data_IF_908069566368
#
_entry.id   IF_908069566368
#
_cell.length_a   1.000
_cell.length_b   1.000
_cell.length_c   1.000
_cell.angle_alpha   90.00
_cell.angle_beta   90.00
_cell.angle_gamma   90.00
#
_symmetry.space_group_name_H-M   'P 1'
#
loop_
_entity.id
_entity.type
_entity.pdbx_description
1 polymer ?
#
# COMPACT_ATOMS: atom_id res chain seq x y z
N UNK A 1 14.77 -19.90 1.81
CA UNK A 1 14.85 -18.62 0.97
C UNK A 1 14.82 -17.50 1.45
N UNK A 2 15.73 -16.25 1.49
CA UNK A 2 16.00 -15.21 1.46
C UNK A 2 14.91 -14.27 1.19
N UNK A 3 14.78 -13.10 1.75
CA UNK A 3 13.76 -12.19 1.70
C UNK A 3 13.82 -11.53 0.19
N UNK A 4 15.14 -11.54 -0.37
CA UNK A 4 15.01 -11.10 -2.02
C UNK A 4 14.60 -12.30 -2.55
N UNK A 5 14.93 -12.91 -1.99
CA UNK A 5 14.55 -14.39 -3.27
C UNK A 5 13.02 -14.88 -3.63
N UNK A 6 12.38 -14.37 -2.50
CA UNK A 6 10.71 -13.97 -2.50
C UNK A 6 10.49 -13.13 -3.17
N UNK A 7 10.67 -12.05 -2.77
CA UNK A 7 10.51 -10.78 -3.69
C UNK A 7 10.69 -11.06 -5.47
N UNK A 8 12.04 -11.53 -5.48
CA UNK A 8 12.30 -12.32 -6.68
C UNK A 8 11.41 -12.82 -7.59
N UNK A 9 10.77 -14.16 -7.10
CA UNK A 9 9.29 -15.10 -7.27
C UNK A 9 8.05 -13.92 -7.82
N UNK A 10 7.88 -13.65 -6.63
CA UNK A 10 6.90 -12.84 -6.37
C UNK A 10 6.79 -12.02 -8.07
N UNK A 11 7.55 -11.39 -7.97
CA UNK A 11 7.38 -10.24 -8.68
C UNK A 11 7.54 -11.05 -10.25
N UNK A 12 8.72 -12.28 -10.37
CA UNK A 12 8.64 -12.65 -11.35
C UNK A 12 7.12 -13.54 -12.23
N UNK A 13 6.57 -13.76 -11.08
CA UNK A 13 4.92 -14.46 -11.27
C UNK A 13 4.43 -13.52 -11.65
N UNK A 14 4.37 -12.47 -11.15
CA UNK A 14 3.31 -11.19 -11.02
C UNK A 14 3.72 -10.75 -12.62
N UNK A 15 4.74 -10.65 -13.34
CA UNK A 15 5.25 -10.05 -14.80
C UNK A 15 4.70 -11.01 -15.63
N UNK A 16 4.86 -12.30 -15.40
CA UNK A 16 4.19 -13.32 -16.40
C UNK A 16 2.62 -13.19 -16.08
N UNK A 17 2.27 -13.07 -15.13
CA UNK A 17 0.64 -13.37 -15.37
C UNK A 17 0.08 -11.88 -15.82
N UNK A 18 0.61 -11.00 -15.88
CA UNK A 18 0.15 -9.64 -16.34
C UNK A 18 0.21 -9.76 -17.67
N UNK A 19 1.61 -10.21 -18.19
CA UNK A 19 1.83 -10.34 -19.32
C UNK A 19 0.74 -11.26 -20.14
N UNK A 20 0.64 -12.87 -19.67
CA UNK A 20 -0.36 -12.94 -20.15
C UNK A 20 -1.64 -12.93 -20.01
N UNK A 21 -2.54 -12.30 -19.41
CA UNK A 21 -3.27 -11.67 -19.24
C UNK A 21 -3.92 -10.76 -20.50
N UNK A 22 -2.41 -9.84 -20.61
CA UNK A 22 -2.47 -8.30 -21.74
C UNK A 22 -2.44 -8.99 -23.14
N UNK A 23 -1.95 -10.45 -23.17
CA UNK A 23 -1.73 -10.95 -24.60
C UNK A 23 -3.25 -11.22 -24.65
N UNK A 24 -3.72 -12.43 -23.82
CA UNK A 24 -4.96 -12.78 -24.11
C UNK A 24 -6.03 -11.75 -24.00
N UNK A 25 -6.01 -10.53 -23.75
CA UNK A 25 -6.97 -9.48 -23.68
C UNK A 25 -7.09 -8.57 -25.04
N UNK A 26 -5.88 -8.52 -26.06
CA UNK A 26 -5.26 -7.94 -26.88
C UNK A 26 -4.75 -6.37 -26.27
N UNK A 27 -4.61 -6.48 -25.42
CA UNK A 27 -3.71 -5.08 -24.62
C UNK A 27 -2.55 -4.82 -24.83
N UNK A 28 -1.93 -3.70 -24.73
CA UNK A 28 -0.30 -2.79 -24.78
C UNK A 28 0.19 -3.05 -23.63
N UNK A 29 1.59 -3.95 -23.21
CA UNK A 29 2.54 -3.18 -22.15
C UNK A 29 2.93 -2.09 -22.76
N UNK A 30 3.21 -0.97 -24.08
CA UNK A 30 3.98 -0.56 -24.60
C UNK A 30 3.37 0.84 -24.16
N UNK A 31 4.33 1.83 -23.43
CA UNK A 31 4.03 2.88 -22.84
C UNK A 31 4.24 4.62 -23.59
N UNK A 32 4.29 5.62 -23.43
CA UNK A 32 4.74 6.50 -24.34
C UNK A 32 5.16 7.41 -22.10
N UNK A 33 4.56 6.91 -21.46
CA UNK A 33 4.96 7.64 -20.07
C UNK A 33 6.48 6.51 -18.97
N UNK A 34 6.94 6.30 -20.03
CA UNK A 34 7.93 5.38 -19.49
C UNK A 34 8.99 6.01 -17.85
N UNK A 35 9.22 6.98 -18.07
CA UNK A 35 9.76 7.66 -17.01
C UNK A 35 8.80 7.83 -15.76
N UNK A 36 7.58 7.90 -15.81
CA UNK A 36 6.30 8.21 -14.86
C UNK A 36 6.66 6.78 -13.76
N UNK A 37 7.00 5.19 -15.12
CA UNK A 37 6.82 3.84 -14.62
C UNK A 37 8.36 3.63 -13.73
N UNK A 38 9.87 4.35 -14.11
CA UNK A 38 10.80 4.16 -13.58
C UNK A 38 10.30 4.56 -12.31
N UNK A 39 9.84 6.04 -11.90
CA UNK A 39 9.50 6.98 -10.56
C UNK A 39 9.40 6.11 -9.80
N UNK A 40 7.81 5.14 -10.24
CA UNK A 40 6.92 4.76 -9.47
C UNK A 40 7.46 3.61 -8.95
N UNK A 41 8.28 2.87 -9.76
CA UNK A 41 8.92 1.56 -9.47
C UNK A 41 10.28 1.43 -8.40
N UNK A 42 11.33 2.84 -8.61
CA UNK A 42 12.15 3.00 -7.91
C UNK A 42 11.88 3.24 -6.80
N UNK A 43 10.84 4.28 -6.54
CA UNK A 43 10.08 4.47 -5.28
C UNK A 43 9.49 3.31 -4.68
N UNK A 44 8.86 2.25 -5.21
CA UNK A 44 8.42 1.37 -4.61
C UNK A 44 9.51 0.06 -4.55
N UNK A 45 10.37 -0.35 -4.99
CA UNK A 45 11.41 -0.83 -4.89
C UNK A 45 11.83 -0.55 -3.61
N UNK A 46 12.87 0.69 -3.52
CA UNK A 46 13.09 1.18 -2.57
C UNK A 46 12.33 1.38 -1.09
N UNK A 47 10.85 1.53 -1.08
CA UNK A 47 10.18 1.66 0.23
C UNK A 47 10.39 0.06 0.41
N UNK A 48 10.33 -1.28 -0.34
CA UNK A 48 10.08 -2.84 -0.01
C UNK A 48 11.42 -3.05 0.70
N UNK A 49 12.82 -2.32 -0.10
CA UNK A 49 14.29 -2.39 0.41
C UNK A 49 14.65 -2.21 1.68
N UNK A 50 14.09 -1.18 1.96
CA UNK A 50 14.46 -0.13 3.13
C UNK A 50 13.55 -0.77 4.60
N UNK A 51 12.06 -1.23 4.28
CA UNK A 51 11.32 -2.04 5.29
C UNK A 51 11.38 -3.19 5.37
N UNK A 52 12.25 -4.18 4.71
CA UNK A 52 13.20 -5.44 4.98
C UNK A 52 14.06 -4.96 5.71
N UNK A 53 14.99 -4.05 5.63
CA UNK A 53 16.08 -3.57 6.25
C UNK A 53 15.33 -3.34 7.55
N UNK A 54 14.39 -2.66 7.91
CA UNK A 54 13.87 -1.93 9.52
C UNK A 54 13.46 -3.34 9.97
N UNK A 55 12.66 -3.93 9.09
CA UNK A 55 12.23 -5.61 9.31
C UNK A 55 12.87 -6.44 10.45
N UNK A 56 14.60 -6.48 9.63
CA UNK A 56 15.25 -7.60 10.01
C UNK A 56 16.26 -6.78 11.67
N UNK A 57 15.58 -5.53 11.76
CA UNK A 57 16.49 -4.63 12.78
C UNK A 57 15.61 -4.57 14.31
N UNK A 58 14.21 -4.45 14.22
CA UNK A 58 13.36 -4.30 15.02
C UNK A 58 11.84 -5.13 14.88
N UNK A 59 11.41 -5.01 16.21
CA UNK A 59 9.97 -6.16 16.38
C UNK A 59 9.13 -5.38 14.98
N UNK A 60 8.76 -6.68 14.32
CA UNK A 60 7.29 -6.42 13.70
C UNK A 60 6.33 -5.57 13.68
N UNK A 61 5.70 -5.63 14.98
CA UNK A 61 4.34 -4.83 15.43
C UNK A 61 4.93 -3.27 14.96
N UNK A 62 5.98 -3.37 15.58
CA UNK A 62 6.31 -1.68 15.72
C UNK A 62 6.65 -1.06 14.79
N UNK A 63 7.72 -1.88 13.48
CA UNK A 63 7.62 -1.70 12.52
C UNK A 63 6.30 -1.34 11.70
N UNK A 64 5.62 -2.59 11.55
CA UNK A 64 4.39 -2.43 10.56
C UNK A 64 3.72 -1.09 11.33
N UNK A 65 3.39 -0.74 12.35
CA UNK A 65 2.96 0.65 13.10
C UNK A 65 3.46 2.03 12.42
N UNK A 66 4.84 1.99 12.64
CA UNK A 66 5.51 3.28 11.90
C UNK A 66 5.26 3.12 10.20
N UNK A 67 5.42 2.40 9.45
CA UNK A 67 4.53 2.18 7.97
C UNK A 67 2.79 2.37 7.91
N UNK A 68 2.03 1.94 8.57
CA UNK A 68 1.17 2.62 8.72
C UNK A 68 0.70 4.27 9.36
N UNK A 69 1.76 5.28 9.34
CA UNK A 69 2.01 6.02 9.45
C UNK A 69 1.40 7.32 7.97
N UNK A 70 1.45 6.19 6.95
CA UNK A 70 1.71 6.69 5.76
C UNK A 70 0.10 8.08 5.90
N UNK A 71 -1.02 7.18 5.63
CA UNK A 71 -2.62 7.74 5.87
C UNK A 71 -2.20 8.77 6.89
N UNK A 72 -1.31 8.65 7.62
CA UNK A 72 -1.56 10.25 8.77
C UNK A 72 -1.01 11.61 7.60
N UNK A 73 0.41 10.89 7.10
CA UNK A 73 1.20 11.62 6.31
C UNK A 73 0.31 12.33 5.03
N UNK A 74 -0.46 11.70 4.45
CA UNK A 74 -1.46 11.51 3.74
C UNK A 74 -2.32 12.73 4.11
N UNK A 75 -2.86 12.71 4.90
CA UNK A 75 -4.28 13.43 5.43
C UNK A 75 -3.49 15.10 6.13
N UNK A 76 -1.94 15.24 6.45
CA UNK A 76 -1.00 16.18 6.76
C UNK A 76 -1.61 16.86 5.53
N UNK A 77 -0.63 15.80 4.05
CA UNK A 77 -0.67 16.69 3.07
C UNK A 77 -1.44 17.16 2.04
N UNK A 78 -3.03 16.69 2.53
CA UNK A 78 -4.05 16.82 2.15
C UNK A 78 -4.84 18.18 3.03
N UNK A 79 -4.37 18.62 4.65
CA UNK A 79 -4.89 19.74 5.08
C UNK A 79 -3.95 21.00 4.80
N UNK A 80 -2.45 20.47 4.25
CA UNK A 80 -1.38 21.74 4.18
C UNK A 80 -2.17 21.83 2.48
N UNK A 81 -2.44 21.30 1.09
CA UNK A 81 -3.09 21.72 0.35
C UNK A 81 -4.27 22.40 0.19
N UNK A 82 -5.12 21.54 0.96
CA UNK A 82 -6.43 22.59 1.08
C UNK A 82 -6.74 24.22 1.74
N UNK A 83 -5.46 24.21 2.53
CA UNK A 83 -5.20 25.42 3.23
C UNK A 83 -4.24 26.59 2.19
N UNK A 84 -2.87 25.88 1.36
CA UNK A 84 -2.44 26.62 0.40
C UNK A 84 -3.82 26.75 -0.84
N UNK A 85 -4.86 26.23 -0.60
CA UNK A 85 -6.00 26.58 -1.88
C UNK A 85 -7.27 27.26 -1.72
N UNK A 86 -6.94 27.81 0.03
CA UNK A 86 -8.02 28.38 0.39
C UNK A 86 -9.36 27.46 0.86
N UNK A 87 -9.58 26.02 0.34
CA UNK A 87 -10.30 25.26 0.84
C UNK A 87 -10.42 24.17 1.84
N UNK A 88 -11.49 24.27 2.64
CA UNK A 88 -11.96 23.61 3.69
C UNK A 88 -11.11 21.92 3.71
N UNK A 89 -10.70 21.83 4.97
CA UNK A 89 -10.11 20.79 4.93
C UNK A 89 -10.98 19.23 5.39
N UNK A 90 -10.38 18.79 4.82
CA UNK A 90 -11.26 17.25 4.83
C UNK A 90 -11.47 16.50 6.62
N UNK A 91 -11.52 17.50 7.39
CA UNK A 91 -11.52 16.64 8.95
C UNK A 91 -12.38 15.79 8.96
N UNK A 92 -13.43 15.31 9.09
CA UNK A 92 -14.14 14.05 8.88
C UNK A 92 -13.11 12.76 8.61
N UNK A 93 -12.96 12.91 7.43
CA UNK A 93 -11.32 11.97 6.95
C UNK A 93 -10.50 11.65 7.73
N UNK A 94 -9.87 12.57 7.95
CA UNK A 94 -8.86 12.78 9.47
C UNK A 94 -8.73 12.10 10.59
N UNK A 95 -9.91 12.57 10.86
CA UNK A 95 -10.39 12.12 12.29
C UNK A 95 -10.44 10.61 12.40
N UNK A 96 -11.06 10.29 11.27
CA UNK A 96 -11.44 8.96 10.68
C UNK A 96 -10.07 7.90 10.93
N UNK A 97 -8.94 8.66 10.36
CA UNK A 97 -7.37 8.39 9.54
C UNK A 97 -6.97 7.89 11.44
N UNK A 98 -6.95 9.35 11.96
CA UNK A 98 -6.17 9.31 13.62
C UNK A 98 -6.94 7.93 14.49
N UNK A 99 -8.36 8.36 14.29
CA UNK A 99 -9.06 7.01 14.96
C UNK A 99 -8.75 5.52 14.42
N UNK A 100 -8.25 5.04 13.20
CA UNK A 100 -7.76 3.95 12.42
C UNK A 100 -6.40 3.45 13.09
N UNK A 101 -5.63 4.40 13.36
CA UNK A 101 -4.25 4.70 13.63
C UNK A 101 -4.25 4.62 15.16
N UNK A 102 -5.14 4.86 16.26
CA UNK A 102 -5.13 4.35 17.55
C UNK A 102 -5.31 2.84 17.44
N UNK A 103 -6.65 2.27 16.66
CA UNK A 103 -6.68 1.11 16.62
C UNK A 103 -5.36 0.34 16.02
N UNK A 104 -4.90 0.14 14.95
CA UNK A 104 -3.61 -0.17 14.78
C UNK A 104 -2.51 -0.31 15.98
N UNK A 105 -2.19 1.02 16.88
CA UNK A 105 -1.49 1.08 17.92
C UNK A 105 -2.03 0.04 19.30
N UNK A 106 -3.23 -0.06 19.18
CA UNK A 106 -3.75 -1.13 20.29
C UNK A 106 -3.71 -2.20 19.60
N UNK A 107 -3.87 -2.99 18.35
CA UNK A 107 -3.50 -4.04 17.86
C UNK A 107 -2.26 -4.77 18.10
N UNK A 108 -0.82 -3.98 17.57
CA UNK A 108 0.02 -4.16 16.75
C UNK A 108 1.20 -4.09 18.45
N UNK A 109 0.08 -3.20 19.29
CA UNK A 109 1.15 -2.89 20.69
C UNK A 109 2.73 -2.38 20.18
N UNK A 110 3.16 -1.18 19.98
CA UNK A 110 4.37 -1.03 19.38
C UNK A 110 5.12 -0.75 20.20
N UNK A 111 6.57 -0.66 20.51
CA UNK A 111 7.52 -0.52 21.60
C UNK A 111 8.78 -0.81 21.03
N UNK A 112 9.58 1.14 21.36
CA UNK A 112 10.83 0.83 20.74
C UNK A 112 11.88 0.00 21.96
N UNK A 113 12.81 -0.72 21.30
CA UNK A 113 14.17 -0.85 22.26
C UNK A 113 14.82 -0.30 21.72
N UNK A 114 16.21 0.40 22.77
CA UNK A 114 17.29 0.99 23.32
C UNK A 114 18.02 1.22 21.53
N UNK A 115 18.04 0.13 20.87
CA UNK A 115 18.40 0.48 19.68
C UNK A 115 17.84 0.53 18.52
N UNK A 116 16.28 0.66 18.71
CA UNK A 116 15.80 0.64 17.57
C UNK A 116 15.28 2.36 17.13
N UNK A 117 15.96 3.15 17.34
CA UNK A 117 15.98 4.64 16.81
C UNK A 117 16.14 4.68 15.71
N UNK A 118 17.33 3.99 14.83
CA UNK A 118 17.55 4.15 13.42
C UNK A 118 16.23 3.81 12.69
N UNK A 119 16.13 2.38 13.17
CA UNK A 119 15.38 1.39 12.22
C UNK A 119 13.68 1.84 12.43
N UNK A 120 13.29 2.65 12.87
CA UNK A 120 12.14 3.31 13.55
C UNK A 120 11.85 4.37 12.35
N UNK A 121 13.28 5.82 12.45
CA UNK A 121 13.31 6.37 11.19
C UNK A 121 13.10 6.70 9.68
N UNK A 122 13.76 4.95 9.48
CA UNK A 122 13.77 4.22 8.13
C UNK A 122 12.80 3.85 7.74
N UNK A 123 11.65 3.60 9.01
CA UNK A 123 10.02 3.12 8.78
C UNK A 123 9.32 4.39 8.70
N UNK A 124 9.90 5.96 9.28
CA UNK A 124 9.12 7.24 9.00
C UNK A 124 9.41 7.53 7.66
N UNK A 125 10.73 6.95 7.35
CA UNK A 125 11.16 7.39 5.62
C UNK A 125 10.25 6.54 4.76
N UNK A 126 10.28 5.63 5.05
CA UNK A 126 9.41 4.36 4.03
C UNK A 126 7.97 5.01 4.30
N UNK A 127 7.80 5.59 5.10
CA UNK A 127 5.93 5.33 5.18
C UNK A 127 5.86 7.31 4.26
N UNK A 128 6.66 7.76 4.31
CA UNK A 128 7.01 8.78 3.05
C UNK A 128 7.44 8.41 1.62
N UNK A 129 8.06 7.76 1.37
CA UNK A 129 8.17 7.46 0.17
C UNK A 129 7.07 6.49 -0.18
N UNK A 130 6.41 6.11 0.40
CA UNK A 130 5.15 5.20 0.19
C UNK A 130 3.77 6.60 -0.31
N UNK A 131 4.01 7.86 0.86
CA UNK A 131 2.79 8.68 0.22
C UNK A 131 3.32 9.41 -1.24
N UNK A 132 4.69 9.46 -1.86
CA UNK A 132 4.80 9.71 -3.18
C UNK A 132 5.02 8.94 -4.10
N UNK A 133 5.15 7.49 -3.93
CA UNK A 133 4.46 6.34 -4.77
C UNK A 133 3.00 6.35 -5.35
N UNK A 134 1.75 6.38 -3.74
CA UNK A 134 0.79 6.80 -4.18
C UNK A 134 0.63 7.85 -5.28
N UNK A 135 1.11 9.33 -5.03
CA UNK A 135 1.12 10.17 -5.45
C UNK A 135 1.40 10.17 -7.18
N UNK A 136 2.42 9.04 -7.12
CA UNK A 136 3.14 8.83 -8.32
C UNK A 136 1.83 8.27 -9.51
N UNK A 137 1.12 7.25 -8.29
CA UNK A 137 0.04 6.19 -8.82
C UNK A 137 -1.29 7.29 -9.60
N UNK A 138 -1.63 8.26 -8.74
CA UNK A 138 -2.35 9.35 -9.29
C UNK A 138 -2.30 10.23 -10.12
N UNK A 139 -0.83 10.30 -10.51
CA UNK A 139 -0.78 11.36 -11.76
C UNK A 139 -0.71 9.86 -12.91
N UNK A 140 -0.03 8.87 -12.54
CA UNK A 140 -0.61 7.96 -13.90
C UNK A 140 -1.83 7.85 -14.39
N UNK A 141 -2.49 7.81 -13.20
CA UNK A 141 -3.83 7.62 -13.49
C UNK A 141 -4.49 8.89 -14.31
N UNK A 142 -4.43 10.10 -14.03
CA UNK A 142 -4.75 11.05 -14.56
C UNK A 142 -4.20 11.05 -16.51
N UNK A 143 -3.11 10.75 -16.13
CA UNK A 143 -2.31 10.21 -17.60
C UNK A 143 -3.20 9.28 -18.54
N UNK A 144 -4.42 8.29 -17.75
CA UNK A 144 -4.76 7.20 -18.64
C UNK A 144 -3.93 5.98 -18.90
N UNK A 145 -3.38 6.41 -17.61
CA UNK A 145 -2.04 4.97 -17.65
C UNK A 145 -2.91 3.60 -16.77
N UNK A 146 -3.14 2.62 -17.62
CA UNK A 146 -3.99 1.32 -17.20
C UNK A 146 -2.84 0.67 -16.05
N UNK A 147 -3.89 0.40 -15.08
CA UNK A 147 -3.46 -0.07 -13.83
C UNK A 147 -2.26 -1.44 -14.39
N UNK A 148 -2.74 -2.34 -14.83
CA UNK A 148 -1.69 -3.31 -15.42
C UNK A 148 -0.58 -3.09 -15.80
N UNK A 149 -0.35 -1.98 -16.22
CA UNK A 149 1.02 -1.57 -16.98
C UNK A 149 1.70 -0.82 -15.70
N UNK A 150 1.09 0.14 -15.31
CA UNK A 150 1.62 0.20 -14.11
C UNK A 150 2.68 -1.14 -12.95
N UNK A 151 1.52 -1.83 -12.67
CA UNK A 151 1.69 -3.01 -11.93
C UNK A 151 3.43 -4.20 -12.78
N UNK A 152 2.95 -3.71 -13.72
CA UNK A 152 4.14 -4.55 -14.72
C UNK A 152 5.11 -4.20 -14.73
N UNK A 153 5.80 -3.07 -14.83
CA UNK A 153 6.43 -2.30 -14.52
C UNK A 153 7.04 -2.36 -13.29
N UNK A 154 6.15 -2.04 -12.39
CA UNK A 154 6.90 -2.39 -11.14
C UNK A 154 7.52 -3.69 -10.71
N UNK A 155 6.70 -4.85 -11.29
CA UNK A 155 7.47 -6.04 -11.39
C UNK A 155 8.05 -6.17 -11.95
N UNK A 156 8.76 -6.04 -13.33
CA UNK A 156 9.61 -6.08 -14.12
C UNK A 156 11.18 -5.59 -13.08
N UNK A 157 10.92 -3.97 -13.00
CA UNK A 157 12.33 -3.18 -12.16
C UNK A 157 12.20 -3.76 -10.69
N UNK A 158 11.02 -4.58 -10.06
CA UNK A 158 11.27 -5.33 -8.82
C UNK A 158 12.18 -6.76 -8.32
N UNK A 159 11.95 -7.27 -9.72
CA UNK A 159 12.33 -8.37 -10.05
C UNK A 159 14.31 -8.60 -10.65
N UNK A 160 14.53 -7.72 -11.31
CA UNK A 160 15.89 -6.82 -11.74
C UNK A 160 16.89 -7.04 -10.03
N UNK A 161 16.09 -6.25 -9.21
CA UNK A 161 16.68 -5.38 -8.24
C UNK A 161 16.29 -6.61 -7.28
N UNK A 162 15.26 -7.50 -7.08
CA UNK A 162 15.48 -8.27 -6.14
C UNK A 162 16.56 -9.92 -6.58
N UNK A 163 16.69 -9.94 -7.82
CA UNK A 163 17.85 -10.88 -8.63
C UNK A 163 19.34 -10.25 -8.03
N UNK A 164 19.37 -8.90 -8.26
CA UNK A 164 20.71 -8.59 -7.88
C UNK A 164 20.91 -8.72 -6.04
N UNK A 165 20.09 -8.19 -5.13
CA UNK A 165 19.79 -8.68 -4.01
C UNK A 165 20.17 -10.22 -3.35
N UNK A 166 19.62 -11.13 -4.53
CA UNK A 166 19.84 -12.78 -3.90
C UNK A 166 20.71 -12.75 -4.25
N UNK A 167 21.45 -12.31 -5.72
CA UNK A 167 22.92 -12.72 -5.73
C UNK A 167 24.04 -12.77 -4.62
N UNK A 168 23.76 -11.15 -3.94
CA UNK A 168 24.66 -10.57 -3.11
C UNK A 168 24.42 -11.02 -2.05
N UNK A 169 23.71 -11.70 -1.42
CA UNK A 169 23.07 -12.07 0.21
C UNK A 169 23.44 -13.39 -0.28
N UNK A 170 22.37 -14.66 -0.65
CA UNK A 170 22.18 -15.48 -0.40
C UNK A 170 22.03 -16.46 -1.24
N UNK A 171 22.03 -16.13 -2.87
CA UNK A 171 21.81 -17.40 -3.85
C UNK A 171 20.60 -17.35 -3.98
N UNK A 172 20.58 -18.33 -5.17
CA UNK A 172 19.21 -18.71 -5.42
C UNK A 172 19.07 -19.95 -5.25
N UNK A 173 17.80 -20.78 -4.42
CA UNK A 173 17.66 -22.06 -4.06
C UNK A 173 16.53 -22.88 -4.84
N UNK A 174 17.05 -24.01 -5.54
CA UNK A 174 15.77 -24.87 -5.97
C UNK A 174 14.50 -25.08 -5.20
N UNK A 175 13.63 -24.50 -5.15
CA UNK A 175 12.17 -24.76 -4.24
C UNK A 175 11.80 -26.10 -4.57
N UNK A 176 11.53 -26.99 -3.47
CA UNK A 176 10.26 -28.26 -4.10
C UNK A 176 9.09 -28.13 -4.31
N UNK A 177 8.17 -29.01 -4.72
CA UNK A 177 6.84 -28.60 -5.70
C UNK A 177 5.86 -28.05 -4.40
N UNK A 178 5.87 -28.28 -3.59
CA UNK A 178 5.21 -27.19 -2.94
C UNK A 178 5.51 -25.84 -2.42
N UNK A 179 6.83 -25.81 -2.41
CA UNK A 179 7.36 -24.41 -2.31
C UNK A 179 6.84 -23.83 -3.85
N UNK A 180 7.00 -24.19 -5.50
CA UNK A 180 6.48 -23.99 -6.50
C UNK A 180 5.06 -23.38 -6.21
N UNK A 181 3.99 -24.40 -5.78
CA UNK A 181 3.00 -23.77 -5.24
C UNK A 181 2.34 -22.99 -4.41
N UNK A 182 3.23 -22.12 -3.19
CA UNK A 182 3.16 -21.38 -2.14
C UNK A 182 3.49 -20.10 -3.28
N UNK A 183 4.97 -19.82 -3.87
CA UNK A 183 5.27 -18.99 -4.96
C UNK A 183 4.32 -18.72 -6.25
N UNK A 184 3.46 -19.77 -6.60
CA UNK A 184 2.53 -19.41 -7.30
C UNK A 184 1.33 -18.70 -6.71
N UNK A 185 0.89 -18.79 -5.58
CA UNK A 185 -0.13 -19.05 -4.62
C UNK A 185 0.01 -16.99 -4.68
N UNK A 186 1.54 -16.84 -3.84
CA UNK A 186 2.07 -15.60 -3.34
C UNK A 186 1.72 -14.67 -4.46
N UNK A 187 2.57 -15.02 -5.84
CA UNK A 187 2.09 -14.15 -6.82
C UNK A 187 1.29 -13.45 -7.55
N UNK A 188 0.56 -14.71 -7.35
CA UNK A 188 -1.13 -13.99 -8.05
C UNK A 188 -1.99 -13.03 -6.91
N UNK A 189 -1.97 -13.91 -5.52
CA UNK A 189 -2.51 -13.06 -4.91
C UNK A 189 -1.73 -11.17 -4.40
N UNK A 190 -0.67 -11.54 -4.56
CA UNK A 190 0.16 -10.22 -4.49
C UNK A 190 -0.04 -9.43 -5.75
N UNK A 191 0.11 -10.14 -6.69
CA UNK A 191 -0.25 -8.92 -8.45
C UNK A 191 -1.51 -8.95 -7.98
N UNK A 192 -2.87 -8.97 -7.56
CA UNK A 192 -4.34 -9.02 -7.78
C UNK A 192 -4.29 -8.00 -6.72
N UNK A 193 -3.40 -7.83 -5.94
CA UNK A 193 -3.73 -6.80 -4.45
C UNK A 193 -2.84 -5.72 -5.40
N UNK A 194 -1.48 -5.68 -5.72
CA UNK A 194 -0.87 -4.51 -6.16
C UNK A 194 -1.77 -4.08 -7.34
N UNK A 195 -2.52 -4.73 -8.15
CA UNK A 195 -3.39 -4.02 -9.23
C UNK A 195 -4.75 -3.16 -8.97
N UNK A 196 -5.21 -4.11 -7.31
CA UNK A 196 -6.29 -3.42 -6.62
C UNK A 196 -5.99 -2.06 -6.20
N UNK A 197 -4.47 -2.16 -5.45
CA UNK A 197 -4.55 -1.05 -4.78
C UNK A 197 -3.74 0.05 -5.84
N UNK A 198 -2.92 -0.28 -6.72
CA UNK A 198 -2.71 0.40 -7.98
C UNK A 198 -4.34 1.49 -8.43
N UNK A 199 -4.95 0.54 -8.85
CA UNK A 199 -6.50 1.26 -9.66
C UNK A 199 -7.14 2.11 -8.29
N UNK A 200 -6.83 1.58 -7.07
CA UNK A 200 -8.01 2.23 -5.98
C UNK A 200 -6.56 3.67 -5.93
N UNK A 201 -5.80 3.69 -5.88
CA UNK A 201 -4.75 4.90 -5.83
C UNK A 201 -4.83 5.97 -7.08
N UNK A 202 -4.95 5.35 -8.57
CA UNK A 202 -4.72 5.77 -9.60
C UNK A 202 -6.36 6.90 -9.79
N UNK A 203 -7.16 6.27 -9.57
CA UNK A 203 -8.31 6.54 -9.96
C UNK A 203 -9.24 7.53 -8.84
N UNK A 204 -9.63 6.06 -7.53
CA UNK A 204 -10.18 6.41 -6.05
C UNK A 204 -9.72 7.94 -5.79
N UNK A 205 -10.41 7.98 -4.72
CA UNK A 205 -10.10 8.86 -3.42
C UNK A 205 -9.16 8.25 -2.51
N UNK A 206 -7.87 8.94 -2.38
CA UNK A 206 -6.57 8.90 -1.79
C UNK A 206 -6.58 8.71 -0.75
N UNK A 207 -7.58 9.30 0.42
CA UNK A 207 -7.20 9.45 1.83
C UNK A 207 -8.72 8.87 1.77
N UNK A 208 -9.49 7.94 1.35
CA UNK A 208 -10.37 6.84 1.55
C UNK A 208 -9.39 5.85 0.98
N UNK A 209 -8.76 5.33 0.00
CA UNK A 209 -8.13 4.19 -0.11
C UNK A 209 -7.11 4.09 1.07
N UNK A 210 -6.41 4.93 1.42
CA UNK A 210 -5.19 4.80 2.45
C UNK A 210 -5.91 4.61 3.74
N UNK A 211 -7.27 4.72 4.68
CA UNK A 211 -7.97 4.63 5.71
C UNK A 211 -8.48 3.27 5.06
N UNK A 212 -8.74 3.41 4.20
CA UNK A 212 -9.15 1.18 4.13
C UNK A 212 -8.26 0.58 4.08
N UNK A 213 -7.06 0.88 3.26
CA UNK A 213 -5.45 0.11 3.93
C UNK A 213 -5.80 -0.52 4.97
N UNK A 214 -5.96 0.21 5.99
CA UNK A 214 -6.06 -0.49 8.23
C UNK A 214 -6.72 -1.62 7.77
N UNK A 215 -7.59 -2.08 7.16
CA UNK A 215 -8.46 -2.95 6.92
C UNK A 215 -7.52 -4.37 7.12
N UNK A 216 -6.36 -4.37 6.02
CA UNK A 216 -5.14 -5.43 6.43
C UNK A 216 -4.87 -5.49 7.61
N UNK A 217 -4.88 -5.17 9.23
CA UNK A 217 -4.85 -5.13 10.21
C UNK A 217 -5.70 -6.52 10.63
N UNK A 218 -7.23 -6.40 10.73
CA UNK A 218 -7.67 -7.05 10.86
C UNK A 218 -7.78 -8.26 10.11
N UNK A 219 -7.55 -7.95 9.00
CA UNK A 219 -7.68 -9.94 8.00
C UNK A 219 -6.58 -10.26 8.33
N UNK A 220 -5.43 -9.91 8.98
CA UNK A 220 -4.30 -10.51 9.40
C UNK A 220 -4.17 -11.16 10.52
N UNK A 221 -4.92 -10.76 11.77
CA UNK A 221 -5.22 -11.05 13.05
C UNK A 221 -6.31 -12.57 12.68
N UNK A 222 -7.21 -12.14 11.61
CA UNK A 222 -8.46 -13.68 11.27
C UNK A 222 -7.69 -14.25 10.93
N UNK A 223 -6.70 -14.61 9.79
CA UNK A 223 -6.02 -15.50 9.25
C UNK A 223 -4.57 -15.95 10.48
N UNK A 224 -4.36 -15.25 11.47
CA UNK A 224 -3.55 -15.32 12.40
C UNK A 224 -4.41 -16.45 13.67
N UNK A 225 -5.79 -15.88 13.61
CA UNK A 225 -6.40 -16.81 14.64
C UNK A 225 -6.78 -17.86 13.48
N UNK A 226 -7.09 -18.22 12.81
CA UNK A 226 -7.79 -19.24 11.57
C UNK A 226 -6.86 -20.22 10.59
N UNK A 227 -5.52 -19.66 10.76
CA UNK A 227 -4.55 -20.35 9.99
C UNK A 227 -3.33 -20.95 11.21
N UNK A 228 -3.23 -20.11 11.94
CA UNK A 228 -2.03 -20.48 12.88
C UNK A 228 -2.58 -20.58 14.61
N UNK A 229 -3.64 -20.38 14.55
CA UNK A 229 -4.25 -20.85 15.91
C UNK A 229 -3.95 -20.00 17.28
N UNK A 230 -3.69 -18.52 16.88
CA UNK A 230 -3.14 -17.21 17.04
C UNK A 230 -3.90 -17.06 18.23
N UNK A 231 -3.58 -16.70 19.23
CA UNK A 231 -4.66 -15.87 20.57
C UNK A 231 -4.89 -14.68 20.48
N UNK A 232 -5.77 -14.30 20.63
CA UNK A 232 -6.21 -12.66 20.17
C UNK A 232 -7.01 -11.93 21.93
N UNK A 233 -6.29 -11.37 22.12
CA UNK A 233 -6.62 -10.68 23.45
C UNK A 233 -7.95 -9.30 23.11
N UNK A 234 -8.25 -9.28 23.95
CA UNK A 234 -9.27 -7.83 24.25
C UNK A 234 -8.94 -7.01 23.27
N UNK A 235 -7.64 -6.23 24.44
CA UNK A 235 -7.64 -4.88 23.86
C UNK A 235 -7.31 -4.60 22.10
N UNK A 236 -6.70 -6.32 21.08
CA UNK A 236 -6.62 -6.21 19.84
C UNK A 236 -8.03 -6.46 19.35
N UNK A 237 -8.92 -7.13 19.76
CA UNK A 237 -10.47 -6.98 19.64
C UNK A 237 -10.69 -5.30 19.28
N UNK A 238 -10.66 -4.85 20.67
CA UNK A 238 -11.54 -3.30 20.62
C UNK A 238 -10.09 -2.47 19.70
N UNK A 239 -9.18 -2.61 19.17
CA UNK A 239 -8.59 -1.90 18.14
C UNK A 239 -9.08 -2.63 16.91
N UNK A 240 -9.47 -3.71 16.45
CA UNK A 240 -9.85 -4.03 15.30
C UNK A 240 -11.29 -3.26 14.85
N UNK A 241 -12.13 -3.12 15.93
CA UNK A 241 -12.98 -2.44 16.06
C UNK A 241 -13.21 -0.90 15.80
N UNK A 242 -12.56 -0.59 16.21
CA UNK A 242 -11.54 0.60 15.97
C UNK A 242 -11.66 1.72 14.83
N UNK A 243 -10.68 -0.14 13.80
CA UNK A 243 -9.96 0.38 12.66
C UNK A 243 -11.22 0.00 11.53
N UNK A 244 -12.35 -0.90 11.94
CA UNK A 244 -13.40 -0.98 10.92
C UNK A 244 -14.79 0.11 11.28
N UNK A 245 -14.99 1.02 12.26
CA UNK A 245 -16.05 1.98 12.39
C UNK A 245 -15.15 3.34 11.68
N UNK A 246 -13.59 3.16 11.88
CA UNK A 246 -12.65 4.58 11.32
C UNK A 246 -12.78 4.43 9.46
N UNK A 247 -12.70 3.02 9.35
CA UNK A 247 -12.81 2.29 7.45
C UNK A 247 -14.32 2.98 6.95
N UNK A 248 -15.25 2.58 8.20
CA UNK A 248 -17.33 3.16 7.50
C UNK A 248 -17.16 4.61 7.66
N UNK A 249 -16.77 4.67 8.73
CA UNK A 249 -16.69 6.63 8.44
C UNK A 249 -15.91 7.21 7.61
N UNK A 250 -15.15 6.66 7.33
CA UNK A 250 -14.25 7.30 6.10
C UNK A 250 -15.03 7.40 4.88
N UNK A 251 -15.73 6.27 4.66
CA UNK A 251 -16.33 6.11 3.28
C UNK A 251 -17.55 6.71 3.19
N UNK A 252 -18.20 7.08 4.48
CA UNK A 252 -19.87 7.84 4.31
C UNK A 252 -19.19 8.75 4.36
N UNK A 253 -18.36 9.79 5.11
CA UNK A 253 -17.25 11.21 5.07
C UNK A 253 -17.10 11.37 3.71
N UNK A 254 -16.52 10.74 2.76
CA UNK A 254 -16.10 11.00 1.81
C UNK A 254 -17.08 10.64 0.12
N UNK A 255 -18.06 9.91 0.63
CA UNK A 255 -19.49 9.98 -0.23
C UNK A 255 -20.12 11.08 0.28
N UNK A 256 -20.42 11.54 0.93
CA UNK A 256 -21.15 13.04 1.48
C UNK A 256 -20.33 14.33 0.69
N UNK A 257 -19.14 14.44 0.84
CA UNK A 257 -18.73 15.15 0.08
C UNK A 257 -18.67 15.22 -0.99
N UNK A 258 -18.19 14.26 -1.80
CA UNK A 258 -18.50 13.53 -3.17
C UNK A 258 -19.75 14.65 -3.94
N UNK A 259 -21.11 14.43 -3.26
CA UNK A 259 -21.98 14.44 -3.39
C UNK A 259 -22.84 15.52 -3.50
N UNK A 260 -21.83 16.62 -1.91
CA UNK A 260 -22.01 17.94 -2.27
C UNK A 260 -21.31 18.43 -3.23
N UNK A 261 -20.17 18.41 -3.61
CA UNK A 261 -19.34 19.08 -4.84
C UNK A 261 -20.28 18.73 -6.04
N UNK A 262 -20.55 17.39 -6.54
CA UNK A 262 -21.51 17.09 -7.42
C UNK A 262 -22.98 17.97 -7.67
N UNK A 263 -23.48 18.55 -6.26
CA UNK A 263 -24.49 18.95 -6.45
C UNK A 263 -24.41 20.75 -6.12
N UNK A 264 -22.98 21.48 -6.10
CA UNK A 264 -22.68 22.33 -6.27
C UNK A 264 -21.90 22.74 -7.92
N UNK A 265 -21.97 21.88 -8.54
CA UNK A 265 -21.23 21.66 -9.54
C UNK A 265 -22.50 22.43 -10.40
N UNK A 266 -23.66 21.30 -10.45
CA UNK A 266 -24.87 21.21 -11.13
C UNK A 266 -25.23 22.70 -10.73
N UNK A 267 -25.49 23.09 -9.64
CA UNK A 267 -25.77 24.24 -9.54
C UNK A 267 -25.42 25.88 -10.08
N UNK A 268 -24.13 25.41 -9.88
CA UNK A 268 -23.41 26.66 -11.04
C UNK A 268 -23.54 26.66 -12.23
N UNK A 269 -24.12 25.73 -13.04
CA UNK A 269 -23.94 25.08 -14.13
C UNK A 269 -25.84 25.53 -14.67
N UNK A 270 -26.69 25.70 -13.67
CA UNK A 270 -27.85 26.04 -14.06
C UNK A 270 -28.06 27.80 -14.05
N UNK A 271 -26.92 28.48 -13.47
CA UNK A 271 -27.21 29.86 -12.96
C UNK A 271 -26.12 30.13 -13.98
N UNK A 272 -25.57 29.77 -14.76
CA UNK A 272 -24.85 30.34 -16.13
C UNK A 272 -25.67 29.93 -17.77
#
# INVERSE_FOLDING_TARGET
MGSFELVFYRSLFGAIFIAFVVAGSGGTLKTEHFRHHIVRSLLGVTSVALWFYALSQMHFGTCMTLIYTTPLFMALNFIILAKCKGERAPWAVVVAIVTGFIGICLVMKPGLGTDEFIPALICLGVALIDLAAYWQMKQMGRLNEPSYRIVFYFCVLGMVFAAVGTVATTGFHVPNLTGIAGLLGMGLFATLGQICTTRSYAYGNMLLSSCLGFSAVPFSVIFGVTLFDESVDPLSLFGMTLILIAGMSAAVATKRMEAKQEAAELASKKTS
#
